data_IF_965395981801
#
_entry.id   IF_965395981801
#
_cell.length_a   1.000
_cell.length_b   1.000
_cell.length_c   1.000
_cell.angle_alpha   90.00
_cell.angle_beta   90.00
_cell.angle_gamma   90.00
#
_symmetry.space_group_name_H-M   'P 1'
#
loop_
_entity.id
_entity.type
_entity.pdbx_description
1 polymer ?
#
# COMPACT_ATOMS: atom_id res chain seq x y z
N UNK A 1 -3.28 10.10 4.51
CA UNK A 1 -2.36 9.34 4.21
C UNK A 1 -3.29 9.16 2.55
N UNK A 2 -3.86 9.07 2.64
CA UNK A 2 -4.84 8.83 1.41
C UNK A 2 -4.57 9.81 0.08
N UNK A 3 -4.65 10.76 0.34
CA UNK A 3 -4.15 12.09 -0.42
C UNK A 3 -3.30 11.91 -1.14
N UNK A 4 -2.35 11.35 -0.36
CA UNK A 4 -0.62 11.39 -0.90
C UNK A 4 -0.47 10.00 -1.40
N UNK A 5 -1.30 8.81 -1.30
CA UNK A 5 -1.48 7.72 -2.02
C UNK A 5 -2.02 8.19 -3.29
N UNK A 6 -3.08 8.81 -3.39
CA UNK A 6 -3.96 9.37 -4.78
C UNK A 6 -3.52 9.95 -5.67
N UNK A 7 -2.19 10.91 -4.83
CA UNK A 7 -1.63 11.97 -5.45
C UNK A 7 -0.34 11.33 -6.55
N UNK A 8 0.11 10.32 -5.81
CA UNK A 8 1.43 9.53 -6.49
C UNK A 8 1.07 9.00 -7.40
N UNK A 9 -0.27 8.18 -7.30
CA UNK A 9 -1.11 7.16 -8.30
C UNK A 9 -1.20 8.23 -9.54
N UNK A 10 -1.89 9.41 -9.23
CA UNK A 10 -2.03 9.90 -10.25
C UNK A 10 -1.37 10.78 -11.17
N UNK A 11 0.19 11.36 -10.73
CA UNK A 11 1.28 11.61 -11.47
C UNK A 11 1.60 10.22 -12.22
N UNK A 12 1.60 9.07 -11.37
CA UNK A 12 1.78 7.41 -12.64
C UNK A 12 1.00 8.05 -13.49
N UNK A 13 -0.32 7.78 -13.42
CA UNK A 13 -1.19 7.64 -14.20
C UNK A 13 -1.45 8.90 -15.52
N UNK A 14 -0.67 10.07 -15.05
CA UNK A 14 -0.27 10.79 -15.85
C UNK A 14 1.01 11.07 -16.48
N UNK A 15 1.91 10.54 -16.42
CA UNK A 15 3.15 10.39 -16.82
C UNK A 15 3.35 9.30 -18.12
N UNK A 16 2.40 8.48 -17.94
CA UNK A 16 2.85 6.92 -18.35
C UNK A 16 1.02 6.68 -19.33
N UNK A 17 1.79 6.20 -20.57
CA UNK A 17 0.82 5.84 -21.43
C UNK A 17 0.71 4.68 -21.68
N UNK A 18 -0.61 3.97 -21.35
CA UNK A 18 -0.90 2.43 -21.27
C UNK A 18 -1.85 2.13 -22.43
N UNK A 19 -1.11 0.98 -22.85
CA UNK A 19 -1.56 -0.25 -24.35
C UNK A 19 -2.35 -0.98 -24.49
N UNK A 20 -2.80 -1.12 -23.30
CA UNK A 20 -4.20 -1.89 -22.99
C UNK A 20 -4.66 -1.51 -20.91
N UNK A 21 -5.12 -2.42 -21.14
CA UNK A 21 -6.42 -2.26 -19.52
C UNK A 21 -5.54 -3.06 -18.71
N UNK A 22 -5.28 -4.16 -18.87
CA UNK A 22 -4.01 -5.49 -18.29
C UNK A 22 -3.01 -4.32 -17.31
N UNK A 23 -2.37 -3.65 -18.70
CA UNK A 23 -0.87 -3.08 -18.08
C UNK A 23 -1.62 -1.72 -16.96
N UNK A 24 -2.22 -0.71 -17.51
CA UNK A 24 -2.65 -0.01 -16.40
C UNK A 24 -3.48 -1.02 -15.14
N UNK A 25 -4.42 -1.99 -15.10
CA UNK A 25 -4.46 -3.05 -13.81
C UNK A 25 -3.40 -3.29 -12.86
N UNK A 26 -2.19 -3.84 -13.93
CA UNK A 26 -0.47 -4.57 -12.78
C UNK A 26 -0.15 -3.40 -12.61
N UNK A 27 -0.35 -1.95 -13.69
CA UNK A 27 0.57 -0.96 -12.79
C UNK A 27 -0.02 -0.67 -11.26
N UNK A 28 -1.29 -0.68 -11.37
CA UNK A 28 -2.31 -0.16 -10.12
C UNK A 28 -1.87 -1.68 -8.89
N UNK A 29 -1.79 -1.94 -9.09
CA UNK A 29 -1.98 -3.02 -8.39
C UNK A 29 -0.52 -3.34 -7.39
N UNK A 30 0.51 -3.12 -8.24
CA UNK A 30 2.25 -2.90 -8.33
C UNK A 30 2.28 -1.85 -7.97
N UNK A 31 1.36 -0.43 -7.28
CA UNK A 31 1.66 0.26 -6.73
C UNK A 31 0.94 0.00 -5.55
N UNK A 32 -0.06 -0.17 -5.32
CA UNK A 32 -0.64 -0.59 -4.34
C UNK A 32 0.15 -1.30 -3.03
N UNK A 33 0.66 -2.66 -3.50
CA UNK A 33 2.01 -3.12 -2.79
C UNK A 33 3.00 -2.50 -2.77
N UNK A 34 3.44 -1.71 -3.55
CA UNK A 34 4.66 -0.81 -3.25
C UNK A 34 4.63 0.09 -1.96
N UNK A 35 3.28 0.52 -2.33
CA UNK A 35 2.99 1.74 -1.04
C UNK A 35 2.58 1.27 0.25
N UNK A 36 1.83 -0.38 0.31
CA UNK A 36 1.65 -0.57 1.90
C UNK A 36 2.79 -1.57 2.44
N UNK A 37 3.98 -2.15 1.63
CA UNK A 37 5.07 -2.91 1.97
C UNK A 37 6.19 -2.22 1.77
N UNK A 38 6.92 -1.85 1.11
CA UNK A 38 7.99 -1.08 0.70
C UNK A 38 8.11 0.42 0.85
N UNK A 39 7.09 1.53 0.41
CA UNK A 39 7.27 3.04 0.62
C UNK A 39 7.57 3.18 1.99
N UNK A 40 8.35 3.75 2.24
CA UNK A 40 8.40 4.27 3.77
C UNK A 40 7.26 6.01 3.46
N UNK A 41 6.56 6.04 5.36
CA UNK A 41 5.84 7.78 5.08
C UNK A 41 6.28 7.90 5.73
N UNK A 42 6.18 9.96 5.79
CA UNK A 42 6.91 10.37 6.87
C UNK A 42 5.79 10.39 8.11
N UNK A 43 4.76 10.49 7.54
CA UNK A 43 3.50 10.68 9.07
C UNK A 43 3.67 9.59 9.71
N UNK A 44 4.02 8.25 9.44
CA UNK A 44 4.08 7.02 9.91
C UNK A 44 5.40 7.21 10.77
N UNK A 45 6.49 8.04 10.53
CA UNK A 45 7.41 7.83 11.23
C UNK A 45 8.82 6.92 10.17
N UNK A 46 8.73 7.37 8.80
CA UNK A 46 9.41 6.55 7.75
C UNK A 46 9.41 5.11 8.09
N UNK A 47 8.47 4.25 8.38
CA UNK A 47 8.19 3.46 8.00
C UNK A 47 6.91 2.91 6.87
N UNK A 48 6.56 1.78 6.33
CA UNK A 48 5.86 1.26 5.43
C UNK A 48 4.05 1.18 6.66
N UNK A 49 3.14 1.29 6.06
CA UNK A 49 1.77 1.34 6.32
C UNK A 49 1.49 0.02 7.05
N UNK A 50 2.33 -1.26 6.35
CA UNK A 50 2.29 -3.04 6.75
C UNK A 50 3.31 -2.84 8.17
N UNK A 51 4.93 -1.92 7.92
CA UNK A 51 4.98 -2.06 9.41
C UNK A 51 5.00 -1.30 10.62
N UNK A 52 3.92 0.09 10.22
CA UNK A 52 3.55 0.88 11.16
C UNK A 52 2.06 -0.11 12.23
N UNK A 53 1.42 -0.85 10.82
CA UNK A 53 0.09 -1.54 11.43
C UNK A 53 0.58 -3.00 12.40
N UNK A 54 1.54 -3.30 11.73
CA UNK A 54 2.69 -4.73 12.48
C UNK A 54 3.03 -3.95 14.03
N UNK A 55 4.05 -2.67 14.32
CA UNK A 55 4.16 -2.23 15.27
C UNK A 55 3.09 -2.05 16.25
N UNK A 56 2.20 -1.56 15.46
CA UNK A 56 0.70 -1.50 15.97
C UNK A 56 0.32 -2.56 17.18
N UNK A 57 0.08 -3.62 16.59
CA UNK A 57 -0.23 -4.93 16.97
C UNK A 57 0.31 -5.29 17.89
N UNK A 58 1.64 -5.16 18.12
CA UNK A 58 2.55 -5.34 19.59
C UNK A 58 2.15 -4.61 20.39
N UNK A 59 1.91 -3.35 20.32
CA UNK A 59 1.80 -2.57 21.01
C UNK A 59 0.30 -2.61 22.08
N UNK A 60 -0.91 -3.45 20.90
CA UNK A 60 -1.95 -3.14 21.44
C UNK A 60 -2.78 -4.00 20.80
N UNK A 61 -2.64 -5.19 20.72
CA UNK A 61 -3.16 -6.47 20.34
C UNK A 61 -4.39 -6.31 20.16
N UNK A 62 -5.09 -6.27 22.00
CA UNK A 62 -6.66 -6.16 21.86
C UNK A 62 -7.76 -5.60 20.80
N UNK A 63 -6.47 -4.48 20.12
CA UNK A 63 -7.49 -3.94 18.95
C UNK A 63 -7.52 -4.63 17.65
N UNK A 64 -6.96 -5.71 17.82
CA UNK A 64 -6.71 -6.38 16.42
C UNK A 64 -6.97 -7.68 16.17
N UNK A 65 -8.72 -7.63 15.36
CA UNK A 65 -9.13 -9.10 15.77
C UNK A 65 -8.64 -10.63 14.32
N UNK A 66 -7.42 -9.39 13.68
CA UNK A 66 -6.86 -10.44 13.02
C UNK A 66 -5.40 -10.15 12.53
N UNK A 67 -4.79 -10.82 12.11
CA UNK A 67 -2.89 -10.52 11.95
C UNK A 67 -2.77 -9.77 10.65
N UNK A 68 -1.88 -9.24 10.79
CA UNK A 68 -1.71 -8.05 9.96
C UNK A 68 -0.25 -9.00 9.36
N UNK A 69 -1.31 -9.15 7.85
CA UNK A 69 -0.16 -10.04 6.96
C UNK A 69 0.72 -9.56 5.82
N UNK A 70 1.95 -9.52 5.28
CA UNK A 70 2.29 -9.12 4.59
C UNK A 70 1.83 -9.78 2.93
N UNK A 71 1.28 -10.66 2.67
CA UNK A 71 0.76 -11.35 1.63
C UNK A 71 -0.40 -10.59 1.03
N UNK A 72 -0.67 -10.71 -0.13
CA UNK A 72 -1.90 -10.19 -0.69
C UNK A 72 -3.00 -11.22 -0.27
N UNK A 73 -4.35 -11.29 -0.45
CA UNK A 73 -5.28 -12.21 -0.03
C UNK A 73 -5.01 -12.99 -1.28
N UNK A 74 -5.46 -14.05 -1.06
CA UNK A 74 -5.76 -15.18 -1.81
C UNK A 74 -6.82 -14.80 -2.51
N UNK A 75 -6.88 -14.54 -3.51
CA UNK A 75 -8.27 -14.30 -4.32
C UNK A 75 -8.89 -15.77 -4.83
N UNK A 76 -9.71 -15.71 -3.95
CA UNK A 76 -10.70 -16.72 -4.02
C UNK A 76 -11.65 -16.13 -3.90
#
# INVERSE_FOLDING_TARGET
>A
MVERFNGRIADILRTHHFHCGEELEATILRYVWLYNHQLPQKALGHVSPIQAMKQWQRSHPELFNRRVTNQPGHDT
#
